data_IF_505819478196
#
_entry.id   IF_505819478196
#
_cell.length_a   1.000
_cell.length_b   1.000
_cell.length_c   1.000
_cell.angle_alpha   90.00
_cell.angle_beta   90.00
_cell.angle_gamma   90.00
#
_symmetry.space_group_name_H-M   'P 1'
#
loop_
_entity.id
_entity.type
_entity.pdbx_description
1 polymer ?
#
# COMPACT_ATOMS: atom_id res chain seq x y z
N UNK A 1 29.92 -16.67 6.56
CA UNK A 1 29.02 -15.61 6.85
C UNK A 1 30.35 -14.20 6.86
N UNK A 2 30.03 -13.32 6.56
CA UNK A 2 31.33 -12.38 6.16
C UNK A 2 30.73 -11.22 7.25
N UNK A 3 32.11 -10.70 7.60
CA UNK A 3 31.60 -9.77 9.09
C UNK A 3 30.86 -7.93 8.73
N UNK A 4 30.70 -7.55 7.05
CA UNK A 4 29.32 -7.14 6.48
C UNK A 4 28.19 -7.48 6.93
N UNK A 5 27.87 -9.33 6.69
CA UNK A 5 26.74 -9.25 6.64
C UNK A 5 26.03 -9.38 8.09
N UNK A 6 27.11 -9.67 9.17
CA UNK A 6 26.68 -9.67 10.56
C UNK A 6 26.76 -8.16 10.53
N UNK A 7 27.56 -7.37 10.35
CA UNK A 7 26.95 -6.02 10.64
C UNK A 7 25.81 -4.91 10.12
N UNK A 8 25.31 -5.71 9.02
CA UNK A 8 23.91 -5.37 8.36
C UNK A 8 23.20 -5.95 9.20
N UNK A 9 23.29 -7.19 9.69
CA UNK A 9 22.14 -7.97 10.55
C UNK A 9 21.79 -7.51 11.86
N UNK A 10 23.23 -6.69 12.05
CA UNK A 10 22.74 -6.03 13.38
C UNK A 10 22.47 -5.06 13.56
N UNK A 11 22.79 -4.39 12.52
CA UNK A 11 22.17 -2.80 12.07
C UNK A 11 20.78 -3.39 11.70
N UNK A 12 19.73 -4.00 11.43
CA UNK A 12 18.43 -4.50 10.75
C UNK A 12 18.02 -5.00 12.53
N UNK A 13 18.87 -5.28 13.26
CA UNK A 13 18.13 -5.70 14.27
C UNK A 13 17.97 -4.44 15.45
N UNK A 14 19.25 -3.52 15.66
CA UNK A 14 18.99 -2.28 16.22
C UNK A 14 18.03 -1.25 15.74
N UNK A 15 17.95 -0.97 14.55
CA UNK A 15 17.17 -0.79 13.96
C UNK A 15 15.83 -1.20 14.34
N UNK A 16 14.99 -2.49 14.21
CA UNK A 16 14.22 -3.01 14.82
C UNK A 16 13.55 -2.97 15.83
N UNK A 17 13.76 -2.47 17.08
CA UNK A 17 14.32 -1.92 18.31
C UNK A 17 13.65 -0.71 18.66
N UNK A 18 14.88 0.17 17.75
CA UNK A 18 14.13 1.51 17.44
C UNK A 18 13.07 1.90 17.20
N UNK A 19 12.71 1.39 16.22
CA UNK A 19 11.19 1.71 15.53
C UNK A 19 10.14 1.90 16.10
N UNK A 20 9.98 1.04 17.01
CA UNK A 20 8.79 0.57 17.91
C UNK A 20 8.50 1.39 18.65
N UNK A 21 9.74 2.44 18.78
CA UNK A 21 9.61 3.22 19.66
C UNK A 21 9.48 4.93 19.11
N UNK A 22 9.38 5.27 18.29
CA UNK A 22 9.77 6.29 17.62
C UNK A 22 8.34 7.06 16.68
N UNK A 23 7.46 5.65 16.55
CA UNK A 23 6.09 5.90 15.73
C UNK A 23 4.95 5.98 16.78
N UNK A 24 3.97 6.53 16.88
CA UNK A 24 2.84 6.38 17.44
C UNK A 24 1.92 4.65 16.34
N UNK A 25 2.72 3.89 15.90
CA UNK A 25 2.35 2.76 15.97
C UNK A 25 2.47 1.37 17.22
N UNK A 26 1.23 1.44 17.32
CA UNK A 26 0.90 0.46 18.39
C UNK A 26 1.31 -1.18 17.97
N UNK A 27 1.23 -1.30 16.50
CA UNK A 27 1.05 -2.99 16.23
C UNK A 27 1.75 -3.13 14.68
N UNK A 28 3.09 -2.27 13.95
CA UNK A 28 3.99 -2.47 13.05
C UNK A 28 3.28 -1.93 11.61
N UNK A 29 2.27 -1.07 11.90
CA UNK A 29 1.23 -0.79 10.83
C UNK A 29 0.40 0.86 10.92
N UNK A 30 0.79 1.36 9.62
CA UNK A 30 -0.31 2.48 9.34
C UNK A 30 -1.85 2.35 9.87
N UNK A 31 -2.42 3.24 10.74
CA UNK A 31 -3.88 3.38 10.46
C UNK A 31 -4.44 4.61 9.92
N UNK A 32 -5.05 5.02 9.09
CA UNK A 32 -5.11 6.14 8.80
C UNK A 32 -6.59 6.14 7.21
N UNK A 33 -6.57 7.29 7.09
CA UNK A 33 -7.93 7.78 5.97
C UNK A 33 -7.32 8.26 4.74
N UNK A 34 -7.87 7.58 3.92
CA UNK A 34 -7.79 8.43 2.22
C UNK A 34 -8.92 9.78 1.81
N UNK A 35 -8.28 10.75 1.02
CA UNK A 35 -8.74 11.73 0.85
C UNK A 35 -8.64 11.71 -0.48
N UNK A 36 -9.70 11.10 -1.51
CA UNK A 36 -9.45 10.74 -2.73
C UNK A 36 -10.49 12.16 -3.50
N UNK A 37 -9.38 12.46 -4.37
CA UNK A 37 -10.09 13.18 -5.72
C UNK A 37 -9.95 12.74 -6.94
N UNK A 38 -10.86 13.43 -8.13
CA UNK A 38 -10.75 12.46 -9.16
C UNK A 38 -10.66 14.25 -9.60
N UNK A 39 -9.55 14.82 -9.86
CA UNK A 39 -9.05 16.42 -10.56
C UNK A 39 -8.32 15.85 -11.94
N UNK A 40 -8.34 14.64 -12.36
CA UNK A 40 -8.24 14.63 -13.97
C UNK A 40 -9.48 13.98 -14.54
N UNK A 41 -11.07 14.51 -14.02
CA UNK A 41 -11.97 14.62 -14.61
C UNK A 41 -13.09 13.08 -15.57
N UNK A 42 -12.50 12.12 -14.57
CA UNK A 42 -13.27 11.12 -15.04
C UNK A 42 -15.09 11.01 -14.36
N UNK A 43 -14.90 11.84 -13.60
CA UNK A 43 -15.71 11.39 -12.82
C UNK A 43 -16.56 12.72 -12.09
N UNK A 44 -17.23 13.94 -12.79
CA UNK A 44 -17.23 15.09 -12.57
C UNK A 44 -18.88 15.49 -11.91
N UNK A 45 -19.44 16.33 -11.04
CA UNK A 45 -20.94 16.78 -10.89
C UNK A 45 -21.21 17.30 -11.51
N UNK A 46 -22.69 17.40 -11.63
CA UNK A 46 -23.20 18.15 -13.42
C UNK A 46 -23.10 19.57 -13.77
N UNK A 47 -22.39 20.33 -12.42
CA UNK A 47 -21.86 21.67 -12.27
C UNK A 47 -20.38 21.57 -12.61
N UNK A 48 -19.98 20.73 -12.96
CA UNK A 48 -18.73 20.48 -13.22
C UNK A 48 -17.37 21.02 -11.74
N UNK A 49 -17.78 20.71 -11.00
CA UNK A 49 -16.95 20.36 -9.45
C UNK A 49 -16.14 18.93 -9.38
N UNK A 50 -14.53 18.45 -9.26
CA UNK A 50 -13.98 17.71 -8.47
C UNK A 50 -15.03 16.78 -7.30
N UNK A 51 -15.24 15.76 -7.67
CA UNK A 51 -15.59 14.90 -6.59
C UNK A 51 -14.47 14.61 -5.74
N UNK A 52 -14.65 14.99 -4.81
CA UNK A 52 -13.61 14.58 -3.30
C UNK A 52 -14.54 13.66 -2.50
N UNK A 53 -13.77 12.40 -1.90
CA UNK A 53 -14.70 11.67 -1.30
C UNK A 53 -13.23 11.45 -0.01
N UNK A 54 -13.85 10.86 1.16
CA UNK A 54 -12.88 10.53 2.28
C UNK A 54 -13.23 9.39 2.20
N UNK A 55 -12.29 8.03 2.41
CA UNK A 55 -12.19 7.18 2.95
C UNK A 55 -11.65 6.88 4.62
N UNK A 56 -12.15 5.78 5.39
CA UNK A 56 -11.77 5.60 6.58
C UNK A 56 -11.33 4.00 6.70
N UNK A 57 -10.66 3.52 7.62
CA UNK A 57 -10.83 2.01 8.23
C UNK A 57 -9.48 1.68 7.33
N UNK A 58 -8.88 2.51 6.90
CA UNK A 58 -7.81 1.49 6.37
C UNK A 58 -6.28 1.11 6.99
N UNK A 59 -5.64 0.18 6.90
CA UNK A 59 -4.29 0.06 7.46
C UNK A 59 -3.44 -0.49 6.54
N UNK A 60 -1.94 0.13 6.41
CA UNK A 60 -0.85 -0.57 5.78
C UNK A 60 0.49 -1.09 6.65
N UNK A 61 0.62 -2.24 5.81
CA UNK A 61 1.57 -3.30 6.73
C UNK A 61 2.58 -2.97 5.72
N UNK A 62 4.22 -2.83 6.21
CA UNK A 62 5.16 -3.00 5.51
C UNK A 62 5.21 -4.54 4.41
N UNK A 63 6.07 -4.37 3.52
CA UNK A 63 6.46 -5.84 2.78
C UNK A 63 7.19 -5.97 2.91
N UNK A 64 7.80 -7.46 3.02
CA UNK A 64 9.03 -8.15 3.13
C UNK A 64 10.51 -7.79 2.63
N UNK A 65 10.14 -6.81 1.68
CA UNK A 65 11.67 -5.82 1.78
C UNK A 65 11.76 -4.75 1.89
N UNK A 66 12.50 -4.20 2.92
CA UNK A 66 12.68 -3.72 4.30
C UNK A 66 13.64 -2.63 3.83
N UNK A 67 13.69 -1.84 2.85
CA UNK A 67 14.44 -1.08 2.37
C UNK A 67 14.07 0.55 3.43
N UNK A 68 15.44 0.63 4.35
CA UNK A 68 15.40 1.53 5.45
C UNK A 68 14.54 2.86 4.64
N UNK A 69 14.39 3.06 3.54
CA UNK A 69 13.87 4.48 2.95
C UNK A 69 12.21 3.94 2.65
N UNK A 70 11.66 2.73 2.65
CA UNK A 70 10.54 2.39 2.51
C UNK A 70 9.91 2.67 3.60
N UNK A 71 10.68 2.34 4.88
CA UNK A 71 10.48 2.45 6.20
C UNK A 71 10.30 4.09 6.82
N UNK A 72 11.02 4.77 6.81
CA UNK A 72 11.32 6.00 6.50
C UNK A 72 9.73 7.06 6.04
N UNK A 73 10.14 6.26 5.27
CA UNK A 73 8.66 7.09 4.20
C UNK A 73 6.81 6.76 4.68
N UNK A 74 6.84 5.57 5.13
CA UNK A 74 5.64 4.98 6.24
C UNK A 74 5.64 5.87 7.29
N UNK A 75 6.89 6.32 8.04
CA UNK A 75 7.26 6.98 9.05
C UNK A 75 6.27 8.31 8.87
N UNK A 76 6.56 8.44 7.86
CA UNK A 76 6.40 9.82 7.66
C UNK A 76 4.61 10.12 7.14
N UNK A 77 4.00 8.86 7.06
CA UNK A 77 2.42 8.97 6.78
C UNK A 77 1.73 9.98 7.12
N UNK A 78 0.94 10.83 7.21
CA UNK A 78 0.23 12.08 7.78
C UNK A 78 -1.41 11.30 8.36
N UNK A 79 -2.40 11.31 9.13
CA UNK A 79 -3.46 10.80 9.48
C UNK A 79 -4.36 10.76 8.20
N UNK A 80 -4.50 11.83 7.34
CA UNK A 80 -5.42 11.81 6.41
C UNK A 80 -3.91 11.83 4.90
N UNK A 81 -4.13 10.89 4.09
CA UNK A 81 -3.43 10.79 2.75
C UNK A 81 -3.91 11.15 1.79
N UNK A 82 -3.81 12.09 1.17
CA UNK A 82 -4.31 12.94 -0.01
C UNK A 82 -4.12 12.14 -1.43
N UNK A 83 -4.78 11.38 -1.82
CA UNK A 83 -4.94 10.92 -3.25
C UNK A 83 -5.67 10.89 -4.35
N UNK A 84 -4.90 11.35 -5.74
CA UNK A 84 -5.83 11.36 -7.22
C UNK A 84 -5.77 10.10 -7.37
N UNK A 85 -7.31 10.04 -8.21
CA UNK A 85 -7.81 8.63 -8.76
C UNK A 85 -7.34 9.32 -10.25
N UNK A 86 -6.89 7.91 -10.90
CA UNK A 86 -6.15 8.11 -12.37
C UNK A 86 -6.53 6.59 -13.25
N UNK A 87 -6.65 6.82 -14.63
CA UNK A 87 -6.36 5.73 -15.37
C UNK A 87 -5.37 5.24 -14.80
N UNK A 88 -5.23 3.34 -14.28
CA UNK A 88 -4.08 3.17 -13.87
C UNK A 88 -3.08 2.95 -14.93
N UNK A 89 -3.16 3.12 -16.63
CA UNK A 89 -2.50 2.87 -17.70
C UNK A 89 -1.66 4.52 -17.72
N UNK A 90 -1.96 5.57 -17.04
CA UNK A 90 -1.33 6.37 -16.61
C UNK A 90 -0.47 6.89 -15.75
N UNK A 91 0.01 5.79 -14.74
CA UNK A 91 0.88 6.51 -13.69
C UNK A 91 1.61 4.45 -13.43
N UNK A 92 1.11 3.86 -14.86
CA UNK A 92 1.72 2.47 -14.27
C UNK A 92 3.27 2.61 -14.17
N UNK A 93 4.06 2.18 -13.55
CA UNK A 93 5.21 2.69 -13.09
C UNK A 93 6.10 1.97 -14.15
N UNK A 94 6.99 2.50 -14.87
CA UNK A 94 8.08 2.34 -15.90
C UNK A 94 9.32 1.28 -15.89
N UNK A 95 9.84 0.91 -14.63
CA UNK A 95 10.47 0.35 -13.60
C UNK A 95 9.52 -1.39 -14.17
N UNK A 96 7.91 -1.59 -13.85
CA UNK A 96 7.39 -2.83 -13.62
C UNK A 96 7.79 -3.03 -15.28
N UNK A 97 8.66 -3.80 -15.43
CA UNK A 97 8.97 -4.30 -17.15
C UNK A 97 7.96 -5.54 -17.42
N UNK A 98 7.83 -6.52 -18.17
CA UNK A 98 6.93 -7.36 -18.24
C UNK A 98 6.13 -7.90 -17.54
N UNK A 99 6.82 -7.89 -16.03
CA UNK A 99 6.20 -8.57 -14.78
C UNK A 99 6.45 -7.76 -13.33
N UNK A 100 5.27 -7.36 -12.50
CA UNK A 100 5.41 -6.81 -11.03
C UNK A 100 5.88 -7.98 -10.47
N UNK A 101 6.77 -8.03 -9.74
CA UNK A 101 6.83 -9.02 -8.08
C UNK A 101 6.62 -8.32 -6.76
N UNK A 102 7.19 -9.83 -6.42
CA UNK A 102 6.79 -9.30 -4.94
C UNK A 102 7.75 -8.19 -3.99
N UNK A 103 9.10 -8.40 -4.69
CA UNK A 103 10.33 -7.31 -3.97
C UNK A 103 9.97 -5.67 -4.58
N UNK A 104 9.19 -5.54 -5.52
CA UNK A 104 8.73 -4.14 -6.52
C UNK A 104 7.44 -4.02 -5.48
N UNK A 105 6.79 -4.16 -4.41
CA UNK A 105 5.65 -3.74 -3.99
C UNK A 105 6.19 -3.38 -2.06
N UNK A 106 6.19 -2.11 -1.70
CA UNK A 106 6.34 -1.24 -0.61
C UNK A 106 5.68 -1.84 0.50
N UNK A 107 4.05 -1.67 0.11
CA UNK A 107 3.27 -1.62 1.27
C UNK A 107 2.16 -2.30 0.67
N UNK A 108 0.86 -3.07 1.25
CA UNK A 108 0.14 -3.81 1.73
C UNK A 108 -0.92 -3.28 2.20
N UNK A 109 -1.95 -2.80 1.39
CA UNK A 109 -3.43 -2.01 2.11
C UNK A 109 -4.47 -2.46 2.62
N UNK A 110 -5.02 -2.50 3.91
CA UNK A 110 -5.96 -3.68 4.34
C UNK A 110 -7.37 -3.24 4.97
N UNK A 111 -8.54 -3.17 4.94
CA UNK A 111 -9.44 -2.97 5.58
C UNK A 111 -9.02 -3.11 7.22
N UNK A 112 -9.31 -2.24 7.94
CA UNK A 112 -8.54 -2.55 9.36
C UNK A 112 -9.66 -3.40 10.29
N UNK A 113 -10.81 -3.50 9.80
CA UNK A 113 -12.01 -4.23 10.45
C UNK A 113 -13.15 -4.55 9.50
N UNK A 114 -13.75 -5.61 9.59
CA UNK A 114 -15.05 -5.83 8.74
C UNK A 114 -15.80 -4.64 8.02
N UNK A 115 -16.55 -3.61 9.75
CA UNK A 115 -17.24 -2.78 9.01
C UNK A 115 -16.84 -1.77 8.33
N UNK A 116 -14.97 -1.47 8.13
CA UNK A 116 -14.33 -1.24 7.16
C UNK A 116 -14.25 -1.64 5.98
N UNK A 117 -14.22 -2.88 6.12
CA UNK A 117 -14.38 -3.65 4.47
C UNK A 117 -15.47 -3.26 3.99
N UNK A 118 -16.76 -3.79 4.80
CA UNK A 118 -18.01 -3.01 4.15
C UNK A 118 -18.61 -1.77 4.13
N UNK A 119 -18.42 -0.84 4.46
CA UNK A 119 -18.23 0.66 4.27
C UNK A 119 -17.34 1.31 3.32
N UNK A 120 -16.27 0.78 3.65
CA UNK A 120 -15.10 2.04 2.56
C UNK A 120 -14.17 1.41 1.18
N UNK A 121 -13.52 -0.13 2.02
CA UNK A 121 -12.78 -0.81 1.35
C UNK A 121 -13.32 -1.52 0.16
N UNK A 122 -13.99 -1.85 0.13
CA UNK A 122 -14.68 -2.81 -0.57
C UNK A 122 -15.02 -2.17 -1.84
N UNK A 123 -16.14 -0.60 -1.78
CA UNK A 123 -16.58 0.15 -2.87
C UNK A 123 -15.57 0.65 -3.17
N UNK A 124 -14.65 0.74 -2.61
CA UNK A 124 -13.04 1.90 -3.15
C UNK A 124 -12.12 0.98 -4.24
N UNK A 125 -12.10 -0.72 -3.46
CA UNK A 125 -11.72 -1.48 -4.43
C UNK A 125 -12.30 -2.08 -5.87
N UNK A 126 -13.69 -2.17 -5.46
CA UNK A 126 -14.09 -2.68 -6.53
C UNK A 126 -14.87 -1.24 -7.85
N UNK A 127 -14.30 -0.13 -7.38
CA UNK A 127 -14.30 1.06 -8.09
C UNK A 127 -13.04 0.95 -9.29
N UNK A 128 -12.10 0.90 -8.70
CA UNK A 128 -11.11 0.62 -8.97
C UNK A 128 -10.15 -0.53 -9.70
N UNK A 129 -11.03 -1.74 -10.08
CA UNK A 129 -11.06 -3.37 -10.73
C UNK A 129 -11.39 -2.23 -11.84
N UNK A 130 -12.98 -2.05 -11.56
CA UNK A 130 -14.20 -1.71 -12.69
C UNK A 130 -13.78 -0.90 -13.54
N UNK A 131 -13.52 0.13 -13.01
CA UNK A 131 -12.75 1.58 -13.85
C UNK A 131 -11.60 1.62 -14.41
N UNK A 132 -10.61 0.31 -13.89
CA UNK A 132 -9.23 0.46 -14.22
C UNK A 132 -8.52 1.79 -13.96
N UNK A 133 -8.55 1.89 -12.64
CA UNK A 133 -8.37 3.03 -12.07
C UNK A 133 -7.09 2.68 -11.21
N UNK A 134 -6.18 3.47 -10.68
CA UNK A 134 -5.68 3.53 -9.80
C UNK A 134 -5.29 4.95 -8.94
N UNK A 135 -4.32 4.74 -7.77
CA UNK A 135 -4.40 5.83 -6.82
C UNK A 135 -2.97 6.80 -7.17
N UNK A 136 -3.05 8.26 -7.17
CA UNK A 136 -1.89 8.53 -6.73
C UNK A 136 -1.49 9.52 -5.65
N UNK A 137 -0.39 9.44 -5.07
CA UNK A 137 -0.27 10.66 -3.63
C UNK A 137 1.09 11.41 -4.17
N UNK A 138 1.49 12.21 -3.40
CA UNK A 138 2.78 12.82 -3.34
C UNK A 138 2.82 12.98 -1.68
N UNK A 139 4.07 12.33 -0.72
CA UNK A 139 4.56 12.27 0.47
C UNK A 139 5.30 12.69 0.66
N UNK A 140 5.69 13.87 1.16
CA UNK A 140 7.31 14.53 1.34
C UNK A 140 7.64 14.14 0.07
N UNK A 141 7.55 14.65 -1.12
CA UNK A 141 8.38 14.47 -2.42
C UNK A 141 8.42 12.97 -3.28
N UNK A 142 8.18 11.87 -2.47
CA UNK A 142 7.92 10.77 -3.45
C UNK A 142 6.82 10.51 -3.65
N UNK A 143 6.75 9.42 -4.90
CA UNK A 143 4.97 9.12 -5.10
C UNK A 143 4.64 8.04 -4.20
N UNK A 144 4.12 8.22 -4.05
CA UNK A 144 2.67 7.37 -3.55
C UNK A 144 2.30 6.15 -4.75
N UNK A 145 2.25 5.66 -5.51
CA UNK A 145 1.33 4.74 -6.29
C UNK A 145 0.32 3.62 -5.11
N UNK A 146 -0.66 3.58 -5.68
CA UNK A 146 -1.43 2.90 -5.21
C UNK A 146 -2.45 1.90 -6.25
N UNK A 147 -2.09 0.47 -6.20
CA UNK A 147 -3.18 -0.31 -7.32
C UNK A 147 -3.87 -1.57 -6.37
N UNK A 148 -5.17 -1.87 -7.28
CA UNK A 148 -5.90 -3.14 -6.56
C UNK A 148 -5.04 -4.51 -6.99
N UNK A 149 -4.93 -5.25 -6.00
CA UNK A 149 -4.07 -6.76 -6.34
C UNK A 149 -3.94 -7.52 -7.79
N UNK A 150 -5.49 -7.22 -8.36
CA UNK A 150 -6.27 -8.49 -9.35
C UNK A 150 -4.95 -7.98 -10.52
N UNK A 151 -4.04 -6.97 -10.57
CA UNK A 151 -2.98 -6.55 -11.31
C UNK A 151 -1.63 -7.41 -11.80
N UNK A 152 -1.79 -7.94 -10.12
CA UNK A 152 -0.62 -8.34 -10.21
C UNK A 152 -0.46 -10.03 -10.71
N UNK A 153 0.44 -10.37 -11.12
CA UNK A 153 0.69 -12.24 -10.61
C UNK A 153 0.02 -12.84 -10.10
N UNK A 154 -0.95 -13.55 -10.18
CA UNK A 154 -1.88 -14.75 -9.37
C UNK A 154 -1.20 -14.87 -7.79
N UNK A 155 0.17 -15.33 -7.90
CA UNK A 155 1.11 -15.75 -6.90
C UNK A 155 1.15 -14.60 -5.57
N UNK A 156 1.05 -13.99 -5.91
CA UNK A 156 1.29 -12.03 -4.89
C UNK A 156 0.00 -11.35 -4.96
N UNK A 157 -0.54 -11.83 -5.78
CA UNK A 157 -2.19 -11.17 -5.31
C UNK A 157 -2.88 -11.41 -3.91
N UNK A 158 -2.47 -11.51 -3.38
CA UNK A 158 -3.13 -12.31 -1.51
C UNK A 158 -2.06 -12.19 -0.69
N UNK A 159 -1.65 -11.77 -0.44
CA UNK A 159 -0.72 -11.27 0.48
C UNK A 159 -1.62 -11.21 1.99
N UNK A 160 -1.42 -12.42 2.90
CA UNK A 160 -1.48 -11.99 4.36
C UNK A 160 -0.73 -11.72 5.51
N UNK A 161 -1.14 -10.81 6.60
CA UNK A 161 -0.08 -10.74 7.49
C UNK A 161 -0.09 -11.88 7.85
N UNK A 162 1.52 -12.27 8.89
CA UNK A 162 1.03 -13.39 10.05
C UNK A 162 0.74 -12.95 11.57
N UNK A 163 0.22 -13.91 11.70
CA UNK A 163 -0.14 -13.63 13.18
C UNK A 163 0.68 -13.39 14.16
N UNK A 164 -0.03 -12.69 14.90
CA UNK A 164 1.15 -12.30 16.47
C UNK A 164 2.07 -13.51 17.03
N UNK A 165 2.63 -13.58 16.96
CA UNK A 165 3.45 -14.52 17.73
C UNK A 165 4.79 -15.69 16.35
N UNK A 166 4.85 -15.39 15.24
CA UNK A 166 5.55 -16.10 14.52
C UNK A 166 6.23 -14.89 13.90
N UNK A 167 7.23 -14.69 13.11
CA UNK A 167 8.14 -13.70 12.68
C UNK A 167 7.62 -13.17 12.09
N UNK A 168 8.02 -11.83 12.03
CA UNK A 168 6.65 -10.58 10.95
C UNK A 168 7.40 -11.01 9.76
N UNK A 169 6.06 -11.34 8.89
CA UNK A 169 6.02 -11.66 7.52
C UNK A 169 5.02 -11.65 7.49
N UNK A 170 4.58 -11.99 5.32
CA UNK A 170 3.58 -11.52 4.87
C UNK A 170 3.80 -13.43 3.90
N UNK A 171 2.47 -13.69 4.39
CA UNK A 171 2.38 -15.29 3.41
C UNK A 171 1.40 -14.60 2.34
N UNK A 172 1.57 -14.98 0.91
CA UNK A 172 0.78 -14.91 0.00
C UNK A 172 -0.04 -16.28 -0.26
N UNK A 173 -1.31 -16.32 -0.87
CA UNK A 173 -1.97 -17.75 -0.38
C UNK A 173 -1.87 -18.05 -2.34
N UNK A 174 -1.97 -19.57 -2.88
CA UNK A 174 -1.58 -19.52 -3.77
C UNK A 174 -3.37 -20.05 -4.99
N UNK A 175 -4.35 -19.67 -3.47
CA UNK A 175 -5.51 -20.16 -4.03
C UNK A 175 -7.04 -19.18 -4.70
N UNK A 176 -7.46 -19.25 -5.61
CA UNK A 176 -8.03 -18.08 -5.69
C UNK A 176 -9.85 -17.69 -5.41
N UNK A 177 -9.80 -18.51 -3.97
CA UNK A 177 -11.48 -19.11 -3.89
C UNK A 177 -12.29 -17.62 -3.70
N UNK A 178 -11.53 -16.24 -2.83
CA UNK A 178 -12.52 -15.22 -2.47
C UNK A 178 -12.10 -13.97 -2.71
N UNK A 179 -13.01 -13.36 -3.24
CA UNK A 179 -13.21 -11.76 -3.75
C UNK A 179 -12.90 -10.85 -3.00
N UNK A 180 -13.05 -11.41 -1.24
CA UNK A 180 -12.57 -10.59 -0.35
C UNK A 180 -11.57 -10.66 0.19
N UNK A 181 -10.34 -11.44 -0.20
CA UNK A 181 -9.23 -11.23 0.15
C UNK A 181 -8.23 -10.61 -1.00
N UNK A 182 -8.66 -9.49 -1.61
CA UNK A 182 -8.18 -8.45 -2.56
C UNK A 182 -7.59 -7.20 -2.06
N UNK A 183 -6.33 -7.16 -2.24
CA UNK A 183 -5.62 -6.30 -1.61
C UNK A 183 -5.40 -4.80 -1.96
N UNK A 184 -4.72 -4.01 -1.75
CA UNK A 184 -4.51 -2.70 -2.11
C UNK A 184 -3.15 -2.60 -2.41
N UNK A 185 -2.03 -2.75 -3.27
CA UNK A 185 -0.26 -2.82 -3.23
C UNK A 185 0.28 -1.54 -3.46
N UNK A 186 0.93 -0.94 -2.91
CA UNK A 186 1.79 0.34 -2.78
C UNK A 186 2.97 0.27 -3.90
N UNK A 187 3.22 0.78 -3.74
CA UNK A 187 4.57 0.81 -5.25
C UNK A 187 5.11 2.31 -4.76
N UNK A 188 6.38 2.23 -4.36
CA UNK A 188 7.45 3.22 -3.96
C UNK A 188 7.87 3.60 -5.62
N UNK A 189 7.37 4.07 -6.80
CA UNK A 189 8.09 4.90 -7.67
C UNK A 189 8.70 5.92 -7.37
N UNK A 190 10.17 5.02 -7.21
CA UNK A 190 12.18 5.65 -7.46
C UNK A 190 11.59 6.76 -8.47
N UNK A 191 11.88 8.19 -8.15
CA UNK A 191 12.66 9.08 -8.83
C UNK A 191 13.19 9.23 -8.83
N UNK A 192 14.56 7.93 -9.40
CA UNK A 192 15.46 8.41 -9.36
C UNK A 192 16.30 8.87 -10.57
#
# INVERSE_FOLDING_TARGET
>A
MTEEAIHQFLQMLEFHHSWKLLMHIHDDSYRGKFHISNRHGIERTYDGHVIERTYDGFQAHLSTCHAVEVINFVSSFPEIITLDELPRSSIWPSQFRAQVTKEDIGLYFFAKDVNSYDTHYSSLMNKMIKNDMALKGNLNGAELLIFPSNILPQEIQRCIPRSKGEESGFFCKENAGDERERIMVAVAAETF
#
